data_IF_884427154198
#
_entry.id   IF_884427154198
#
_cell.length_a   1.000
_cell.length_b   1.000
_cell.length_c   1.000
_cell.angle_alpha   90.00
_cell.angle_beta   90.00
_cell.angle_gamma   90.00
#
_symmetry.space_group_name_H-M   'P 1'
#
loop_
_entity.id
_entity.type
_entity.pdbx_description
1 polymer ?
#
# COMPACT_ATOMS: atom_id res chain seq x y z
N UNK A 1 -1.34 32.98 7.42
CA UNK A 1 -3.01 31.83 7.18
C UNK A 1 -2.72 30.94 6.37
N UNK A 2 -1.66 29.88 6.46
CA UNK A 2 -1.32 28.92 5.72
C UNK A 2 -0.90 27.81 6.47
N UNK A 3 -1.60 27.35 7.28
CA UNK A 3 -1.09 26.56 8.52
C UNK A 3 -1.89 25.22 8.78
N UNK A 4 -3.32 25.44 8.30
CA UNK A 4 -4.59 24.70 8.67
C UNK A 4 -4.70 23.39 7.62
N UNK A 5 -4.07 23.28 6.42
CA UNK A 5 -4.19 22.47 5.90
C UNK A 5 -3.68 21.07 5.76
N UNK A 6 -1.72 20.92 6.29
CA UNK A 6 -1.30 19.57 7.02
C UNK A 6 -1.96 18.91 8.04
N UNK A 7 -2.55 19.48 8.80
CA UNK A 7 -3.25 18.81 10.18
C UNK A 7 -4.43 17.84 10.16
N UNK A 8 -4.39 17.56 9.10
CA UNK A 8 -5.71 16.89 8.77
C UNK A 8 -5.40 15.41 7.84
N UNK A 9 -4.10 14.98 7.72
CA UNK A 9 -4.01 13.79 6.72
C UNK A 9 -2.92 13.01 7.89
N UNK A 10 -2.57 14.17 8.46
CA UNK A 10 -1.19 13.83 9.69
C UNK A 10 -2.08 13.08 10.71
N UNK A 11 -3.28 13.62 10.75
CA UNK A 11 -4.16 13.04 12.10
C UNK A 11 -4.86 11.49 11.79
N UNK A 12 -5.09 11.35 10.53
CA UNK A 12 -5.02 9.98 10.34
C UNK A 12 -4.52 8.40 10.92
N UNK A 13 -3.24 9.26 10.15
CA UNK A 13 -2.02 8.12 11.08
C UNK A 13 -1.27 8.63 12.63
N UNK A 14 -1.68 9.46 12.93
CA UNK A 14 -1.27 9.92 14.49
C UNK A 14 -1.85 9.70 15.65
N UNK A 15 -2.79 8.48 15.25
CA UNK A 15 -3.60 7.64 16.85
C UNK A 15 -2.42 6.05 16.67
N UNK A 16 -1.38 6.32 16.61
CA UNK A 16 -0.38 4.93 16.80
C UNK A 16 -0.57 5.03 18.26
N UNK A 17 -1.44 5.15 19.11
CA UNK A 17 -1.96 4.43 20.41
C UNK A 17 -2.34 3.09 20.06
N UNK A 18 -1.35 2.29 21.37
CA UNK A 18 -1.80 0.85 20.74
C UNK A 18 -3.54 -0.02 20.76
N UNK A 19 -4.49 1.20 21.28
CA UNK A 19 -5.98 0.80 21.35
C UNK A 19 -6.43 1.65 20.21
N UNK A 20 -6.28 2.00 18.44
CA UNK A 20 -7.43 2.50 17.83
C UNK A 20 -8.79 1.59 17.60
N UNK A 21 -9.57 2.40 18.57
CA UNK A 21 -10.79 1.90 18.42
C UNK A 21 -11.67 1.85 17.30
N UNK A 22 -11.34 2.76 16.21
CA UNK A 22 -11.96 2.34 15.31
C UNK A 22 -11.73 0.54 14.58
N UNK A 23 -10.00 0.47 14.77
CA UNK A 23 -9.51 -1.03 13.77
C UNK A 23 -10.28 -2.07 14.77
N UNK A 24 -10.61 -2.13 15.82
CA UNK A 24 -10.73 -2.88 16.84
C UNK A 24 -12.12 -3.10 16.37
N UNK A 25 -13.22 -1.86 16.32
CA UNK A 25 -14.66 -2.49 15.66
C UNK A 25 -14.64 -2.94 14.18
N UNK A 26 -13.30 -2.65 13.32
CA UNK A 26 -13.40 -3.21 11.91
C UNK A 26 -12.86 -4.69 11.79
N UNK A 27 -11.84 -4.62 13.14
CA UNK A 27 -10.98 -6.19 12.35
C UNK A 27 -12.00 -7.11 13.04
N UNK A 28 -13.41 -7.14 13.97
CA UNK A 28 -13.67 -8.20 14.07
C UNK A 28 -14.41 -8.77 12.78
N UNK A 29 -15.28 -7.55 12.34
CA UNK A 29 -16.50 -8.38 10.98
C UNK A 29 -15.21 -8.76 9.86
N UNK A 30 -14.31 -8.44 9.92
CA UNK A 30 -13.28 -8.59 8.29
C UNK A 30 -12.80 -10.04 9.41
N UNK A 31 -12.71 -10.45 10.35
CA UNK A 31 -12.41 -11.62 10.57
C UNK A 31 -13.04 -12.74 10.07
N UNK A 32 -14.39 -12.30 10.55
CA UNK A 32 -15.95 -12.72 10.25
C UNK A 32 -15.86 -13.95 8.82
N UNK A 33 -15.90 -12.08 8.22
CA UNK A 33 -16.08 -12.83 6.70
C UNK A 33 -15.32 -13.38 5.98
N UNK A 34 -13.41 -13.51 6.35
CA UNK A 34 -12.55 -14.66 6.22
C UNK A 34 -12.78 -15.99 6.89
N UNK A 35 -13.71 -16.04 8.06
CA UNK A 35 -14.32 -17.36 8.30
C UNK A 35 -14.94 -17.73 7.72
N UNK A 36 -15.60 -17.40 6.96
CA UNK A 36 -17.27 -18.07 6.10
C UNK A 36 -16.55 -18.81 4.88
N UNK A 37 -15.11 -18.66 4.73
CA UNK A 37 -14.14 -19.25 3.53
C UNK A 37 -13.71 -20.41 3.85
N UNK A 38 -13.46 -21.58 2.56
CA UNK A 38 -12.43 -21.97 3.18
C UNK A 38 -10.77 -21.54 2.69
N UNK A 39 -10.00 -22.23 3.70
CA UNK A 39 -8.50 -21.53 3.14
C UNK A 39 -8.15 -22.44 1.82
N UNK A 40 -8.14 -22.99 1.67
CA UNK A 40 -8.07 -23.48 0.04
C UNK A 40 -8.20 -22.42 -0.74
N UNK A 41 -9.68 -22.20 -0.87
CA UNK A 41 -10.43 -20.85 -2.00
C UNK A 41 -9.84 -19.69 -1.90
N UNK A 42 -10.26 -19.60 0.09
CA UNK A 42 -9.10 -18.50 -0.12
C UNK A 42 -7.58 -18.29 -0.96
N UNK A 43 -6.61 -19.08 -0.68
CA UNK A 43 -5.22 -19.54 -1.49
C UNK A 43 -5.94 -19.12 -2.68
N UNK A 44 -6.72 -19.84 -3.24
CA UNK A 44 -6.30 -19.74 -4.85
C UNK A 44 -6.85 -18.46 -5.73
N UNK A 45 -7.84 -18.19 -4.73
CA UNK A 45 -8.08 -16.53 -5.02
C UNK A 45 -7.00 -15.47 -5.08
N UNK A 46 -6.44 -15.03 -3.99
CA UNK A 46 -5.87 -14.11 -3.62
C UNK A 46 -4.41 -14.64 -3.80
N UNK A 47 -4.04 -15.42 -4.44
CA UNK A 47 -2.51 -15.76 -4.48
C UNK A 47 -2.02 -16.34 -3.12
N UNK A 48 -2.08 -16.18 -2.27
CA UNK A 48 -1.69 -16.90 -0.95
C UNK A 48 -1.55 -18.29 -1.11
N UNK A 49 -0.75 -19.19 -0.15
CA UNK A 49 -0.45 -20.14 0.18
C UNK A 49 -0.56 -20.85 1.07
N UNK A 50 -1.66 -22.11 0.84
CA UNK A 50 -2.56 -22.53 2.63
C UNK A 50 -1.47 -23.42 2.73
N UNK A 51 -0.85 -23.50 4.08
CA UNK A 51 -0.12 -24.71 4.42
C UNK A 51 -1.08 -25.04 5.26
N UNK A 52 -1.66 -26.21 5.01
CA UNK A 52 -2.78 -27.09 6.01
C UNK A 52 -2.10 -27.64 7.07
N UNK A 53 -0.70 -28.50 6.79
CA UNK A 53 -0.34 -29.01 8.45
C UNK A 53 0.02 -28.00 9.22
N UNK A 54 0.13 -26.72 9.38
CA UNK A 54 0.51 -26.11 10.19
C UNK A 54 -0.65 -24.97 10.19
N UNK A 55 -1.81 -25.03 9.72
CA UNK A 55 -2.92 -23.81 9.58
C UNK A 55 -2.42 -22.67 9.55
N UNK A 56 -1.80 -22.37 8.19
CA UNK A 56 -1.47 -21.12 7.96
C UNK A 56 -1.77 -20.89 6.67
N UNK A 57 -1.99 -19.78 6.48
CA UNK A 57 -1.57 -18.92 4.92
C UNK A 57 -0.97 -18.32 4.88
N UNK A 58 -0.03 -18.09 4.14
CA UNK A 58 1.57 -17.72 3.61
C UNK A 58 0.93 -16.19 2.30
N UNK A 59 1.08 -15.21 2.58
CA UNK A 59 1.52 -14.32 1.40
C UNK A 59 2.41 -13.00 1.24
N UNK A 60 2.92 -13.09 0.30
CA UNK A 60 3.53 -11.39 0.15
C UNK A 60 3.26 -10.22 0.13
N UNK A 61 3.55 -9.29 0.58
CA UNK A 61 3.40 -8.08 1.20
C UNK A 61 4.48 -7.33 0.67
N UNK A 62 4.84 -6.50 0.05
CA UNK A 62 5.54 -5.71 -0.57
C UNK A 62 6.61 -6.70 -0.11
N UNK A 63 8.04 -6.12 0.03
CA UNK A 63 9.61 -6.82 0.19
C UNK A 63 8.96 -7.91 1.54
N UNK A 64 7.96 -8.26 1.93
CA UNK A 64 7.82 -9.09 3.39
C UNK A 64 6.69 -9.98 2.98
N UNK A 65 7.15 -11.39 3.58
CA UNK A 65 6.68 -12.43 4.15
C UNK A 65 5.95 -12.28 5.06
N UNK A 66 4.38 -12.29 4.87
CA UNK A 66 3.06 -12.23 6.04
C UNK A 66 2.86 -14.00 5.85
N UNK A 67 2.67 -14.55 7.34
CA UNK A 67 1.93 -15.63 8.19
C UNK A 67 0.90 -15.36 8.74
N UNK A 68 -0.35 -15.80 8.44
CA UNK A 68 -1.31 -15.82 9.17
C UNK A 68 -2.39 -17.08 9.48
N UNK A 69 -2.22 -16.90 11.00
CA UNK A 69 -2.89 -18.20 11.24
C UNK A 69 -4.06 -18.12 11.19
N UNK A 70 -4.70 -19.62 11.25
CA UNK A 70 -6.13 -20.10 10.68
C UNK A 70 -6.74 -21.18 11.88
N UNK A 71 -7.71 -20.60 12.54
CA UNK A 71 -9.19 -20.12 12.36
C UNK A 71 -8.64 -18.33 12.93
N UNK A 72 -7.69 -18.38 13.59
CA UNK A 72 -7.60 -16.89 14.27
C UNK A 72 -7.51 -15.08 13.60
N UNK A 73 -6.91 -16.14 12.51
CA UNK A 73 -6.04 -14.66 11.71
C UNK A 73 -5.53 -13.66 12.64
N UNK A 74 -4.06 -14.53 13.16
CA UNK A 74 -3.34 -14.14 13.68
C UNK A 74 -1.99 -13.61 12.96
N UNK A 75 -1.52 -12.70 12.73
CA UNK A 75 -0.29 -12.17 11.91
C UNK A 75 1.11 -12.11 12.44
N UNK A 76 1.76 -12.91 11.60
CA UNK A 76 3.94 -12.97 11.74
C UNK A 76 4.54 -12.57 10.33
N UNK A 77 5.13 -11.85 10.93
CA UNK A 77 5.23 -10.90 11.90
C UNK A 77 4.07 -9.72 11.76
N UNK A 78 4.15 -9.31 13.21
CA UNK A 78 2.91 -8.15 13.24
C UNK A 78 3.20 -6.98 12.23
N UNK A 79 1.77 -6.83 12.01
CA UNK A 79 2.24 -5.96 10.93
C UNK A 79 1.10 -4.51 11.72
N UNK A 80 1.09 -3.45 10.72
CA UNK A 80 0.36 -1.94 11.69
C UNK A 80 -1.06 -2.43 11.24
N UNK A 81 -1.77 -2.22 11.80
CA UNK A 81 -2.97 -2.43 12.15
C UNK A 81 -4.08 -2.57 10.54
N UNK A 82 -4.18 -0.92 10.02
CA UNK A 82 -4.49 -0.92 9.21
C UNK A 82 -4.46 -1.47 7.61
N UNK A 83 -2.82 -2.07 7.64
CA UNK A 83 -2.16 -3.21 6.83
C UNK A 83 -2.92 -4.49 7.55
N UNK A 84 -3.22 -4.91 8.24
CA UNK A 84 -3.72 -6.00 8.56
C UNK A 84 -5.13 -6.37 8.38
N UNK A 85 -5.48 -4.91 8.85
CA UNK A 85 -6.99 -4.75 8.08
C UNK A 85 -7.28 -4.87 6.62
N UNK A 86 -6.42 -3.92 5.86
CA UNK A 86 -6.78 -4.53 4.42
C UNK A 86 -6.29 -6.28 3.99
N UNK A 87 -4.75 -6.83 4.36
CA UNK A 87 -5.17 -7.76 4.10
C UNK A 87 -6.13 -8.98 4.19
N UNK A 88 -7.09 -8.50 5.17
CA UNK A 88 -7.93 -9.26 5.94
C UNK A 88 -9.08 -9.28 4.91
N UNK A 89 -9.41 -7.99 4.57
CA UNK A 89 -10.90 -7.40 3.34
C UNK A 89 -9.79 -8.21 2.30
N UNK A 90 -8.97 -8.04 1.39
CA UNK A 90 -8.04 -8.75 0.30
C UNK A 90 -8.42 -10.47 0.66
N UNK A 91 -8.27 -10.97 1.03
CA UNK A 91 -8.21 -12.61 1.51
C UNK A 91 -10.01 -12.83 1.34
N UNK A 92 -10.76 -12.06 1.78
CA UNK A 92 -12.60 -12.09 1.84
C UNK A 92 -12.49 -11.65 0.76
N UNK A 93 -12.28 -10.88 -0.10
CA UNK A 93 -12.58 -10.34 -1.65
C UNK A 93 -12.19 -10.81 -2.44
N UNK A 94 -10.98 -11.13 -2.92
CA UNK A 94 -10.13 -11.45 -4.10
C UNK A 94 -11.24 -12.43 -4.74
N UNK A 95 -11.55 -12.83 -5.77
CA UNK A 95 -12.51 -13.18 -6.49
C UNK A 95 -11.66 -13.84 -7.70
N UNK A 96 -10.10 -14.27 -7.82
CA UNK A 96 -9.34 -14.59 -8.85
C UNK A 96 -9.22 -14.22 -10.05
N UNK A 97 -9.42 -12.88 -10.34
CA UNK A 97 -9.93 -12.31 -11.43
C UNK A 97 -7.96 -12.06 -11.94
N UNK A 98 -7.88 -12.30 -13.21
CA UNK A 98 -6.02 -11.92 -13.74
C UNK A 98 -5.85 -10.50 -13.54
N UNK A 99 -4.81 -10.14 -13.44
CA UNK A 99 -4.55 -8.71 -13.57
C UNK A 99 -4.16 -8.07 -14.67
N UNK A 100 -5.14 -7.03 -14.95
CA UNK A 100 -5.31 -6.52 -16.11
C UNK A 100 -3.78 -5.68 -16.43
N UNK A 101 -3.38 -5.63 -17.39
CA UNK A 101 -1.79 -4.65 -17.80
C UNK A 101 -2.81 -3.22 -18.22
N UNK A 102 -3.99 -2.79 -17.94
CA UNK A 102 -4.35 -1.57 -18.22
C UNK A 102 -3.97 -1.07 -16.40
N UNK A 103 -3.43 0.35 -16.37
CA UNK A 103 -3.68 0.76 -15.19
C UNK A 103 -4.35 2.19 -15.22
N UNK A 104 -5.21 2.49 -14.05
CA UNK A 104 -5.94 3.47 -13.93
C UNK A 104 -5.42 4.00 -12.95
N UNK A 105 -6.31 5.74 -12.62
CA UNK A 105 -6.02 6.22 -11.01
C UNK A 105 -7.08 6.05 -10.06
N UNK A 106 -7.13 6.38 -8.85
CA UNK A 106 -8.19 6.22 -8.17
C UNK A 106 -9.29 6.27 -8.27
N UNK A 107 -9.73 7.37 -9.15
CA UNK A 107 -10.71 7.96 -9.03
C UNK A 107 -11.86 7.28 -10.27
N UNK A 108 -10.93 6.48 -11.63
CA UNK A 108 -10.90 5.53 -12.06
C UNK A 108 -11.48 3.94 -11.90
N UNK A 109 -11.19 3.57 -10.70
CA UNK A 109 -12.23 2.52 -9.91
C UNK A 109 -13.54 2.76 -10.00
N UNK A 110 -14.20 1.77 -9.31
CA UNK A 110 -15.90 1.74 -9.00
C UNK A 110 -15.99 2.26 -8.00
N UNK A 111 -17.03 3.51 -8.00
CA UNK A 111 -17.03 3.96 -6.72
C UNK A 111 -15.84 5.44 -6.58
N UNK A 112 -14.96 5.82 -7.71
CA UNK A 112 -13.89 6.03 -7.33
C UNK A 112 -14.35 7.47 -7.55
N UNK A 113 -15.50 7.92 -8.37
CA UNK A 113 -15.47 9.14 -8.91
C UNK A 113 -15.03 10.60 -8.05
N UNK A 114 -15.88 10.24 -6.80
CA UNK A 114 -15.24 11.23 -5.97
C UNK A 114 -14.23 11.06 -5.14
N UNK A 115 -14.39 10.03 -3.90
CA UNK A 115 -13.40 9.44 -3.15
C UNK A 115 -12.05 9.37 -3.98
N UNK A 116 -12.01 8.78 -4.83
CA UNK A 116 -10.76 8.22 -5.53
C UNK A 116 -9.97 9.20 -6.32
N UNK A 117 -11.10 10.42 -7.07
CA UNK A 117 -10.45 11.65 -7.65
C UNK A 117 -9.77 12.41 -6.15
N UNK A 118 -10.47 12.67 -5.06
CA UNK A 118 -10.02 13.50 -4.36
C UNK A 118 -8.37 12.94 -3.45
N UNK A 119 -8.99 11.68 -3.53
CA UNK A 119 -7.26 11.22 -3.37
C UNK A 119 -6.63 10.91 -3.79
N UNK A 120 -6.53 11.00 -5.24
CA UNK A 120 -5.48 10.98 -6.51
C UNK A 120 -4.16 12.50 -6.20
N UNK A 121 -5.63 13.56 -6.50
CA UNK A 121 -4.85 14.75 -5.89
C UNK A 121 -4.66 15.11 -4.80
N UNK A 122 -4.54 14.40 -3.29
CA UNK A 122 -4.10 15.07 -2.06
C UNK A 122 -2.59 13.66 -2.35
N UNK A 123 -2.63 12.78 -2.59
CA UNK A 123 -1.56 12.09 -3.03
C UNK A 123 -0.68 12.56 -4.27
N UNK A 124 -1.06 13.63 -4.93
CA UNK A 124 -0.06 14.04 -5.78
C UNK A 124 0.68 15.25 -5.25
N UNK A 125 0.35 15.79 -4.35
CA UNK A 125 0.78 16.99 -2.99
C UNK A 125 1.77 16.64 -2.50
N UNK A 126 0.98 14.89 -1.80
CA UNK A 126 2.35 14.62 -1.02
C UNK A 126 3.08 13.90 -1.63
N UNK A 127 3.55 13.29 -2.68
CA UNK A 127 4.60 13.08 -3.23
C UNK A 127 5.25 14.18 -4.01
N UNK A 128 4.80 15.07 -4.39
CA UNK A 128 5.26 16.29 -4.90
C UNK A 128 6.45 16.63 -3.40
N UNK A 129 5.93 16.66 -2.00
CA UNK A 129 6.55 17.22 -1.15
C UNK A 129 7.81 15.80 -0.85
N UNK A 130 7.47 14.80 -1.05
CA UNK A 130 8.01 13.49 -0.40
C UNK A 130 9.54 13.75 -1.62
N UNK A 131 9.25 14.30 -2.86
CA UNK A 131 10.55 13.92 -3.65
C UNK A 131 11.10 15.24 -3.95
N UNK A 132 10.84 16.18 -3.10
CA UNK A 132 11.63 17.55 -3.14
C UNK A 132 12.78 17.40 -2.41
N UNK A 133 13.67 18.10 -3.39
CA UNK A 133 15.20 17.68 -3.44
C UNK A 133 15.98 16.14 -3.28
N UNK A 134 15.06 15.37 -3.76
CA UNK A 134 15.53 14.21 -3.69
C UNK A 134 16.30 13.43 -5.11
N UNK A 135 17.31 13.43 -5.11
CA UNK A 135 17.70 12.65 -6.62
C UNK A 135 17.14 11.74 -6.45
N UNK A 136 17.06 11.41 -8.35
CA UNK A 136 16.77 10.12 -8.80
C UNK A 136 17.26 8.43 -8.38
N UNK A 137 18.63 8.76 -8.11
CA UNK A 137 19.28 7.27 -7.33
C UNK A 137 18.99 7.29 -5.69
N UNK A 138 18.57 8.08 -4.78
CA UNK A 138 17.99 8.64 -3.48
C UNK A 138 16.06 7.53 -4.01
N UNK A 139 15.39 8.01 -5.14
CA UNK A 139 13.95 7.48 -4.95
C UNK A 139 14.21 6.56 -5.36
N UNK A 140 14.91 5.89 -6.47
CA UNK A 140 15.46 4.19 -7.10
C UNK A 140 16.04 3.58 -5.71
N UNK A 141 16.54 3.69 -4.48
CA UNK A 141 16.85 3.14 -3.60
C UNK A 141 15.68 2.81 -2.51
N UNK A 142 14.94 3.90 -2.52
CA UNK A 142 14.04 3.51 -1.41
C UNK A 142 13.12 2.98 -1.84
N UNK A 143 12.46 2.84 -3.16
CA UNK A 143 11.48 2.47 -3.72
C UNK A 143 12.21 0.56 -3.59
N UNK A 144 13.49 0.39 -3.73
CA UNK A 144 13.95 -0.81 -4.19
C UNK A 144 14.06 -1.44 -2.82
N UNK A 145 14.36 -0.91 -1.56
CA UNK A 145 14.30 -1.42 -0.65
C UNK A 145 12.34 -1.79 -0.09
N UNK A 146 11.87 -1.42 -0.73
CA UNK A 146 10.52 -2.10 -0.21
C UNK A 146 9.94 -2.66 -1.49
N UNK A 147 10.63 -3.20 -2.29
CA UNK A 147 10.67 -4.75 -3.49
C UNK A 147 10.07 -4.03 -4.63
N UNK A 148 10.08 -2.64 -4.95
CA UNK A 148 9.59 -2.34 -6.02
C UNK A 148 10.30 -3.11 -7.13
N UNK A 149 9.98 -3.03 -8.58
CA UNK A 149 10.05 -3.99 -9.27
C UNK A 149 10.23 -2.28 -10.29
N UNK A 150 10.73 -2.16 -11.22
CA UNK A 150 10.98 -1.06 -12.54
C UNK A 150 10.81 -1.55 -13.63
N UNK A 151 9.65 -0.67 -14.37
CA UNK A 151 8.91 -0.94 -15.75
C UNK A 151 9.15 0.57 -16.07
N UNK A 152 9.31 -0.14 -18.16
CA UNK A 152 9.24 0.87 -18.91
C UNK A 152 7.99 1.85 -18.83
N UNK A 153 8.10 3.52 -19.15
CA UNK A 153 7.00 4.18 -19.06
C UNK A 153 7.30 5.26 -19.92
N UNK A 154 5.79 6.59 -19.68
CA UNK A 154 6.07 7.53 -20.17
C UNK A 154 6.46 8.76 -18.93
N UNK A 155 7.14 8.10 -17.64
CA UNK A 155 7.12 8.94 -16.44
C UNK A 155 8.67 8.50 -16.50
N UNK A 156 9.83 9.46 -16.02
CA UNK A 156 11.37 9.16 -15.79
C UNK A 156 11.33 7.90 -15.06
N UNK A 157 10.84 7.69 -14.17
CA UNK A 157 10.56 6.51 -13.03
C UNK A 157 9.18 5.81 -13.09
N UNK A 158 9.16 4.93 -13.30
CA UNK A 158 8.12 3.54 -13.10
C UNK A 158 8.42 2.47 -11.57
N UNK A 159 7.85 3.01 -10.81
CA UNK A 159 8.12 1.79 -9.87
C UNK A 159 6.73 0.72 -9.60
N UNK A 160 6.43 -0.19 -9.81
CA UNK A 160 5.99 -1.40 -9.25
C UNK A 160 5.47 -1.89 -7.93
N UNK A 161 5.19 -1.71 -6.97
CA UNK A 161 4.94 -2.70 -5.78
C UNK A 161 3.99 -3.50 -5.81
N UNK A 162 4.30 -4.88 -5.30
CA UNK A 162 3.46 -5.89 -5.12
C UNK A 162 2.98 -5.82 -4.10
N UNK A 163 1.91 -4.86 -3.86
CA UNK A 163 1.52 -4.08 -2.27
C UNK A 163 0.85 -5.87 -1.57
N UNK A 164 -0.36 -6.44 -2.77
CA UNK A 164 -0.60 -8.11 -2.36
C UNK A 164 -0.29 -8.74 -3.82
N UNK A 165 -0.06 -10.07 -3.40
CA UNK A 165 -0.26 -10.57 -4.58
C UNK A 165 -0.92 -10.90 -5.86
N UNK A 166 -2.23 -10.41 -5.75
CA UNK A 166 -2.73 -9.78 -7.04
C UNK A 166 -2.68 -8.23 -7.01
N UNK A 167 -2.63 -7.49 -6.65
CA UNK A 167 -2.81 -6.08 -5.57
C UNK A 167 -1.49 -5.25 -6.26
N UNK A 168 -1.21 -5.44 -7.74
CA UNK A 168 0.15 -3.88 -7.59
C UNK A 168 -0.44 -2.47 -7.70
N UNK A 169 0.87 -1.85 -7.04
CA UNK A 169 1.16 -1.02 -7.56
C UNK A 169 1.69 0.11 -8.41
N UNK A 170 1.57 1.13 -9.28
CA UNK A 170 2.31 1.65 -9.84
C UNK A 170 2.78 3.08 -9.44
N UNK A 171 3.69 3.61 -9.20
CA UNK A 171 4.16 4.79 -8.99
C UNK A 171 5.04 5.21 -9.83
N UNK A 172 4.48 6.41 -11.23
CA UNK A 172 5.24 6.93 -11.56
C UNK A 172 5.60 8.65 -11.21
N UNK A 173 6.74 8.81 -11.62
CA UNK A 173 7.27 10.06 -10.87
C UNK A 173 8.40 10.66 -12.30
N UNK A 174 8.04 11.95 -12.22
CA UNK A 174 8.62 13.01 -12.90
C UNK A 174 9.41 13.35 -12.10
N UNK A 175 10.80 13.71 -12.24
CA UNK A 175 11.79 14.39 -12.08
C UNK A 175 11.85 15.84 -12.09
N UNK A 176 12.15 16.36 -11.05
CA UNK A 176 12.43 18.36 -11.16
C UNK A 176 12.98 18.51 -12.56
N UNK A 177 12.99 19.59 -13.32
CA UNK A 177 13.84 20.44 -14.05
C UNK A 177 13.76 21.16 -14.03
N UNK A 178 14.18 22.64 -14.90
CA UNK A 178 14.52 23.56 -15.02
C UNK A 178 13.03 24.61 -15.11
N UNK A 179 12.26 24.13 -15.83
CA UNK A 179 10.63 24.67 -15.82
C UNK A 179 9.40 23.96 -15.11
N UNK A 180 9.24 22.74 -14.53
CA UNK A 180 8.61 22.04 -13.67
C UNK A 180 9.44 21.24 -12.58
N UNK A 181 8.79 21.54 -11.42
CA UNK A 181 9.10 20.53 -9.95
C UNK A 181 8.30 19.34 -10.25
N UNK A 182 8.87 18.20 -9.23
CA UNK A 182 9.14 17.26 -9.22
C UNK A 182 7.89 16.76 -9.10
N UNK A 183 7.37 15.43 -10.00
CA UNK A 183 5.67 15.54 -9.28
C UNK A 183 5.72 13.83 -9.48
N UNK A 184 5.07 13.27 -8.85
CA UNK A 184 4.13 11.50 -8.19
C UNK A 184 2.94 11.07 -8.79
N UNK A 185 2.72 9.78 -8.99
CA UNK A 185 1.10 9.61 -9.46
C UNK A 185 1.31 8.11 -8.89
N UNK A 186 0.42 7.86 -8.30
CA UNK A 186 -0.03 6.12 -8.20
C UNK A 186 -1.42 5.76 -9.03
N UNK A 187 -1.04 4.86 -9.44
CA UNK A 187 -1.96 3.95 -10.40
C UNK A 187 -1.81 2.29 -9.84
N UNK A 188 -3.47 1.69 -10.62
CA UNK A 188 -3.84 0.63 -9.89
C UNK A 188 -3.81 -0.51 -11.13
N UNK A 189 -4.07 -1.40 -10.80
CA UNK A 189 -4.19 -2.33 -11.84
C UNK A 189 -5.90 -1.84 -12.52
N UNK A 190 -6.69 -2.05 -13.33
CA UNK A 190 -8.05 -1.85 -13.81
C UNK A 190 -8.91 -2.68 -12.77
N UNK A 191 -8.46 -4.42 -12.92
CA UNK A 191 -8.44 -5.44 -12.11
C UNK A 191 -9.09 -4.85 -10.40
N UNK A 192 -8.38 -4.21 -9.76
CA UNK A 192 -8.06 -3.85 -8.84
C UNK A 192 -9.44 -3.76 -8.01
N UNK A 193 -10.47 -3.47 -8.25
CA UNK A 193 -11.76 -3.70 -7.48
C UNK A 193 -12.23 -5.03 -7.29
N UNK A 194 -11.77 -5.86 -7.70
CA UNK A 194 -11.87 -7.44 -7.84
C UNK A 194 -11.08 -7.81 -6.42
N UNK A 195 -10.57 -6.72 -6.07
CA UNK A 195 -9.96 -7.46 -4.66
C UNK A 195 -10.04 -6.43 -3.55
N UNK A 196 -10.57 -5.55 -3.74
CA UNK A 196 -10.38 -4.37 -2.78
C UNK A 196 -11.61 -3.48 -3.17
N UNK A 197 -12.07 -2.83 -1.71
CA UNK A 197 -13.45 -1.65 -1.81
C UNK A 197 -12.16 -0.23 -2.20
N UNK A 198 -12.99 0.57 -2.29
CA UNK A 198 -12.51 2.08 -2.44
C UNK A 198 -11.93 2.36 -2.05
N UNK A 199 -12.27 2.55 -0.34
CA UNK A 199 -11.70 2.49 0.75
C UNK A 199 -10.47 1.97 1.42
N UNK A 200 -10.69 0.40 0.97
CA UNK A 200 -8.91 -0.12 1.22
C UNK A 200 -8.06 0.22 0.70
N UNK A 201 -8.11 0.68 -1.01
CA UNK A 201 -7.85 0.61 -2.13
C UNK A 201 -6.76 2.03 -0.96
N UNK A 202 -7.64 3.11 -1.70
CA UNK A 202 -6.90 4.37 -0.37
C UNK A 202 -6.15 4.18 0.66
N UNK A 203 -6.34 3.02 1.52
CA UNK A 203 -6.00 2.97 2.32
C UNK A 203 -4.61 1.91 2.21
N UNK A 204 -4.63 1.43 1.04
CA UNK A 204 -3.35 0.75 0.39
C UNK A 204 -2.29 1.77 -0.12
N UNK A 205 -2.61 3.00 -0.84
CA UNK A 205 -1.61 4.06 -1.26
C UNK A 205 -1.64 5.18 0.11
N UNK A 206 -1.87 5.07 0.99
CA UNK A 206 -1.66 5.89 2.55
C UNK A 206 -0.44 5.22 2.88
N UNK A 207 -0.64 3.63 3.51
CA UNK A 207 0.49 2.76 3.80
C UNK A 207 1.32 2.83 3.07
N UNK A 208 1.61 2.78 1.91
CA UNK A 208 2.89 2.98 0.83
C UNK A 208 3.29 4.18 0.69
N UNK A 209 2.89 5.34 0.81
CA UNK A 209 3.46 6.67 0.92
C UNK A 209 4.25 6.79 2.21
N UNK A 210 3.60 5.96 3.35
CA UNK A 210 3.90 6.18 4.47
C UNK A 210 5.14 4.95 4.61
N UNK A 211 5.23 3.74 4.10
CA UNK A 211 6.35 3.04 4.54
C UNK A 211 7.81 3.69 3.27
N UNK A 212 7.37 4.36 2.25
CA UNK A 212 8.48 5.70 1.74
C UNK A 212 8.90 6.52 2.39
N UNK A 213 8.44 7.06 3.20
CA UNK A 213 8.68 8.16 3.53
C UNK A 213 9.66 7.20 5.29
N UNK A 214 9.04 6.12 5.58
CA UNK A 214 9.96 5.68 6.66
C UNK A 214 10.93 5.39 6.23
N UNK A 215 11.25 4.66 5.05
CA UNK A 215 12.66 4.25 4.10
C UNK A 215 13.73 5.38 4.32
N UNK A 216 13.12 6.53 4.25
CA UNK A 216 13.72 7.50 4.15
C UNK A 216 14.76 8.12 5.59
N UNK A 217 13.83 7.98 6.90
CA UNK A 217 14.37 8.49 7.82
C UNK A 217 15.27 7.13 8.51
N UNK A 218 15.54 5.98 8.68
CA UNK A 218 15.95 5.03 8.23
C UNK A 218 17.28 4.98 7.67
N UNK A 219 17.25 5.68 6.72
CA UNK A 219 19.14 6.18 6.06
C UNK A 219 19.73 7.25 6.55
N UNK A 220 18.93 8.56 6.91
CA UNK A 220 19.82 9.46 7.56
C UNK A 220 20.25 9.17 8.94
N UNK A 221 19.51 8.19 10.15
CA UNK A 221 20.33 7.91 11.08
C UNK A 221 21.48 7.00 11.01
N UNK A 222 21.08 5.63 10.12
CA UNK A 222 22.70 4.87 9.43
C UNK A 222 23.74 5.73 8.91
N UNK A 223 23.25 7.50 8.57
CA UNK A 223 24.17 8.06 7.84
C UNK A 223 24.97 8.76 8.58
N UNK A 224 24.65 8.87 9.52
CA UNK A 224 25.40 9.53 11.27
C UNK A 224 26.31 9.19 12.43
N UNK A 225 25.48 7.45 12.58
CA UNK A 225 26.72 6.93 12.83
C UNK A 225 27.63 6.69 12.39
N UNK A 226 28.22 6.40 11.07
CA UNK A 226 28.88 5.98 10.39
C UNK A 226 30.24 7.37 9.90
N UNK A 227 29.48 8.70 10.87
CA UNK A 227 30.79 9.60 11.13
C UNK A 227 31.66 10.16 12.29
N UNK A 228 30.68 8.71 13.22
CA UNK A 228 31.66 8.99 14.73
C UNK A 228 33.00 8.15 14.19
#
# INVERSE_FOLDING_TARGET
>A
MLQKGCEKMDSYFKDTLPHNRAFREMLRPAKEQVKHLSPDNIAQRSGAVFHESDGVLELQSLNQTVRITVPEYTFSPRLEEWHQLVILHYLALADGTAISDQVITFGGLKDGLIRGTKFDHDMEKELQRFLNGKTPDCIRKICKALGAEFADSNADLCAVFHFLPNYPVWLKIWFADEEFEASGKLYLSRSADHYLTMEDAVTVGEILLSKLKAQESDKAETSLDNRK
#
